data_IF_000449786027
#
_entry.id   IF_000449786027
#
_cell.length_a   1.000
_cell.length_b   1.000
_cell.length_c   1.000
_cell.angle_alpha   90.00
_cell.angle_beta   90.00
_cell.angle_gamma   90.00
#
_symmetry.space_group_name_H-M   'P 1'
#
loop_
_entity.id
_entity.type
_entity.pdbx_description
1 polymer ?
#
# COMPACT_ATOMS: atom_id res chain seq x y z
N UNK A 1 -1.17 27.89 29.92
CA UNK A 1 -0.80 27.74 28.49
C UNK A 1 -1.91 27.14 27.71
N UNK A 2 -1.57 28.34 26.42
CA UNK A 2 -2.46 28.28 25.34
C UNK A 2 -1.07 27.62 23.96
N UNK A 3 -2.22 26.48 23.12
CA UNK A 3 -1.63 26.33 22.38
C UNK A 3 -1.93 26.70 20.90
N UNK A 4 -1.52 26.46 19.85
CA UNK A 4 -2.40 26.40 18.80
C UNK A 4 -3.01 24.66 18.46
N UNK A 5 -4.27 25.21 17.81
CA UNK A 5 -5.57 24.35 17.30
C UNK A 5 -5.03 23.07 16.68
N UNK A 6 -5.62 22.50 16.70
CA UNK A 6 -5.30 20.87 16.13
C UNK A 6 -5.21 21.09 14.59
N UNK A 7 -4.79 20.58 13.82
CA UNK A 7 -3.37 19.59 13.86
C UNK A 7 -2.15 20.47 14.12
N UNK A 8 -2.33 21.62 14.44
CA UNK A 8 -0.59 22.30 14.47
C UNK A 8 -0.13 22.45 15.85
N UNK A 9 -1.16 22.15 17.19
CA UNK A 9 -0.56 21.87 18.00
C UNK A 9 0.51 20.16 18.05
N UNK A 10 0.76 19.96 17.56
CA UNK A 10 1.49 18.61 17.40
C UNK A 10 2.63 18.74 15.91
N UNK A 11 2.56 19.75 15.24
CA UNK A 11 3.56 19.86 14.23
C UNK A 11 4.30 21.27 14.55
N UNK A 12 5.33 21.07 15.41
CA UNK A 12 5.95 22.16 15.91
C UNK A 12 7.66 22.41 15.20
N UNK A 13 7.69 23.53 14.84
CA UNK A 13 8.65 23.95 14.07
C UNK A 13 8.21 24.52 12.80
N UNK A 14 9.32 24.34 12.09
CA UNK A 14 9.57 24.48 10.36
C UNK A 14 8.99 23.18 9.46
N UNK A 15 7.92 23.01 9.38
CA UNK A 15 7.04 21.93 8.56
C UNK A 15 8.55 20.95 7.35
N UNK A 16 8.30 20.07 6.85
CA UNK A 16 8.93 19.45 5.78
C UNK A 16 7.89 19.80 4.10
N UNK A 17 8.36 21.01 4.13
CA UNK A 17 7.49 21.57 3.48
C UNK A 17 7.73 21.49 1.72
N UNK A 18 8.88 20.77 1.20
CA UNK A 18 9.11 19.77 0.36
C UNK A 18 8.24 18.42 0.15
N UNK A 19 8.16 17.70 1.17
CA UNK A 19 7.74 16.35 1.57
C UNK A 19 6.55 16.88 1.43
N UNK A 20 5.89 17.79 2.11
CA UNK A 20 4.15 18.22 2.02
C UNK A 20 3.85 18.74 0.51
N UNK A 21 4.19 19.22 -0.14
CA UNK A 21 4.42 19.12 -1.51
C UNK A 21 4.40 18.34 -2.49
N UNK A 22 5.40 17.44 -2.10
CA UNK A 22 5.74 16.42 -3.04
C UNK A 22 4.51 14.94 -2.88
N UNK A 23 4.07 14.99 -1.60
CA UNK A 23 2.80 13.87 -1.09
C UNK A 23 1.39 14.80 -1.86
N UNK A 24 0.98 15.60 -2.04
CA UNK A 24 0.17 16.26 -2.25
C UNK A 24 0.27 15.79 -3.94
N UNK A 25 1.39 16.17 -4.76
CA UNK A 25 1.63 15.46 -5.95
C UNK A 25 1.16 13.84 -5.92
N UNK A 26 1.60 12.97 -5.17
CA UNK A 26 1.19 12.27 -5.32
C UNK A 26 -0.11 11.60 -4.93
N UNK A 27 -0.81 12.29 -4.68
CA UNK A 27 -2.30 11.87 -3.60
C UNK A 27 -3.09 12.59 -5.13
N UNK A 28 -2.72 13.51 -5.70
CA UNK A 28 -3.19 13.84 -7.08
C UNK A 28 -2.76 12.83 -8.32
N UNK A 29 -1.78 12.20 -7.87
CA UNK A 29 -2.01 11.17 -9.00
C UNK A 29 -2.76 10.05 -9.03
N UNK A 30 -2.72 9.45 -7.76
CA UNK A 30 -3.34 8.47 -7.59
C UNK A 30 -5.01 8.80 -7.75
N UNK A 31 -5.84 9.77 -7.45
CA UNK A 31 -6.75 10.00 -7.64
C UNK A 31 -7.23 10.54 -8.72
N UNK A 32 -6.08 10.83 -9.73
CA UNK A 32 -6.48 11.09 -10.54
C UNK A 32 -6.52 9.15 -11.53
N UNK A 33 -5.81 8.55 -11.47
CA UNK A 33 -5.80 6.90 -11.18
C UNK A 33 -7.25 6.30 -10.92
N UNK A 34 -7.60 7.11 -9.80
CA UNK A 34 -9.01 6.15 -8.71
C UNK A 34 -8.33 4.86 -8.17
N UNK A 35 -8.60 4.73 -6.61
CA UNK A 35 -7.89 3.89 -5.93
C UNK A 35 -8.75 2.82 -5.96
N UNK A 36 -10.39 2.45 -6.28
CA UNK A 36 -10.85 1.24 -6.68
C UNK A 36 -9.96 0.73 -8.05
N UNK A 37 -9.20 1.62 -9.07
CA UNK A 37 -9.15 0.77 -10.51
C UNK A 37 -7.51 0.18 -9.22
N UNK A 38 -7.12 1.31 -8.68
CA UNK A 38 -5.56 0.73 -8.57
C UNK A 38 -6.12 -0.87 -7.88
N UNK A 39 -6.89 -1.07 -6.61
CA UNK A 39 -7.43 -1.85 -6.17
C UNK A 39 -7.37 -2.99 -6.98
N UNK A 40 -8.74 -2.91 -7.71
CA UNK A 40 -8.87 -4.11 -8.67
C UNK A 40 -7.53 -4.83 -9.61
N UNK A 41 -6.87 -3.58 -10.01
CA UNK A 41 -5.61 -4.30 -10.76
C UNK A 41 -5.01 -4.65 -9.80
N UNK A 42 -4.44 -4.02 -8.27
CA UNK A 42 -3.81 -5.57 -7.43
C UNK A 42 -4.51 -6.74 -7.63
N UNK A 43 -5.39 -7.02 -7.33
CA UNK A 43 -6.40 -7.97 -7.51
C UNK A 43 -6.45 -8.66 -8.47
N UNK A 44 -6.51 -8.33 -9.76
CA UNK A 44 -6.09 -8.89 -10.81
C UNK A 44 -4.29 -9.63 -11.05
N UNK A 45 -3.58 -9.16 -10.42
CA UNK A 45 -2.23 -9.20 -10.63
C UNK A 45 -1.90 -10.20 -9.21
N UNK A 46 -2.46 -10.46 -8.50
CA UNK A 46 -2.61 -11.45 -7.38
C UNK A 46 -3.36 -12.92 -7.48
N UNK A 47 -4.39 -12.51 -8.29
CA UNK A 47 -5.05 -14.01 -8.88
C UNK A 47 -4.48 -14.59 -9.89
N UNK A 48 -3.78 -14.09 -10.64
CA UNK A 48 -2.84 -13.90 -11.83
C UNK A 48 -1.79 -15.09 -11.25
N UNK A 49 -0.99 -14.32 -10.40
CA UNK A 49 0.60 -14.58 -9.96
C UNK A 49 0.35 -15.85 -8.50
N UNK A 50 -0.66 -15.67 -7.82
CA UNK A 50 -0.58 -16.61 -6.54
C UNK A 50 -0.60 -17.93 -7.07
N UNK A 51 -1.60 -18.56 -7.66
CA UNK A 51 -1.53 -20.02 -8.12
C UNK A 51 -0.67 -20.72 -8.95
N UNK A 52 0.19 -19.94 -9.52
CA UNK A 52 1.32 -20.02 -10.37
C UNK A 52 2.65 -20.06 -9.29
N UNK A 53 2.58 -19.20 -8.73
CA UNK A 53 3.69 -19.29 -7.28
C UNK A 53 3.73 -20.90 -6.35
N UNK A 54 1.99 -21.07 -6.28
CA UNK A 54 1.58 -22.23 -5.42
C UNK A 54 2.21 -23.75 -6.22
N UNK A 55 2.06 -23.70 -8.12
CA UNK A 55 2.86 -24.64 -8.28
C UNK A 55 4.32 -24.91 -8.17
N UNK A 56 5.18 -23.85 -7.69
CA UNK A 56 6.58 -24.16 -7.64
C UNK A 56 6.21 -25.41 -6.44
N UNK A 57 7.40 -26.42 -6.67
CA UNK A 57 7.70 -27.51 -6.25
C UNK A 57 9.00 -26.76 -5.13
N UNK A 58 8.47 -27.01 -3.74
CA UNK A 58 9.78 -26.43 -2.40
C UNK A 58 9.18 -24.91 -2.49
N UNK A 59 7.75 -24.92 -2.85
CA UNK A 59 7.52 -23.39 -2.86
C UNK A 59 6.77 -23.31 -1.96
N UNK A 60 6.65 -22.59 0.10
CA UNK A 60 5.59 -22.53 1.02
C UNK A 60 5.30 -20.92 1.11
N UNK A 61 4.03 -20.62 1.20
CA UNK A 61 3.51 -19.24 1.06
C UNK A 61 2.91 -19.07 2.37
N UNK A 62 3.50 -17.68 2.93
CA UNK A 62 2.64 -17.42 4.28
C UNK A 62 1.48 -16.23 3.82
N UNK A 63 0.77 -16.51 5.00
CA UNK A 63 -0.56 -15.34 4.66
C UNK A 63 -1.79 -15.88 5.04
N UNK A 64 -2.79 -15.19 4.56
CA UNK A 64 -4.28 -15.59 4.00
C UNK A 64 -4.45 -16.52 2.91
N UNK A 65 -5.13 -17.54 3.07
CA UNK A 65 -5.50 -18.21 1.79
C UNK A 65 -6.57 -17.62 0.65
N UNK A 66 -7.22 -16.72 1.39
CA UNK A 66 -8.43 -16.19 0.96
C UNK A 66 -7.69 -14.70 -0.04
N UNK A 67 -7.10 -14.86 -0.89
CA UNK A 67 -7.20 -13.88 -1.94
C UNK A 67 -7.57 -12.14 -2.20
N UNK A 68 -9.08 -12.25 -1.22
CA UNK A 68 -9.70 -10.85 -1.08
C UNK A 68 -9.03 -10.09 0.05
N UNK A 69 -8.45 -11.04 1.19
CA UNK A 69 -7.61 -10.98 2.26
C UNK A 69 -5.86 -10.38 2.09
N UNK A 70 -5.84 -10.28 0.79
CA UNK A 70 -4.11 -10.29 0.39
C UNK A 70 -4.12 -8.79 -0.23
N UNK A 71 -3.41 -7.71 -0.50
CA UNK A 71 -3.05 -6.60 -0.97
C UNK A 71 -1.81 -7.63 -2.17
N UNK A 72 -0.87 -6.61 -2.72
CA UNK A 72 0.57 -6.52 -3.68
C UNK A 72 1.41 -7.36 -2.84
N UNK A 73 1.81 -8.15 -1.82
CA UNK A 73 2.64 -8.64 -1.10
C UNK A 73 2.22 -10.27 -1.01
N UNK A 74 3.23 -10.93 -1.19
CA UNK A 74 3.53 -12.33 -1.22
C UNK A 74 4.82 -12.85 -0.59
N UNK A 75 4.66 -13.00 1.32
CA UNK A 75 5.89 -13.78 1.33
C UNK A 75 6.20 -15.47 1.42
N UNK A 76 7.33 -15.58 1.09
CA UNK A 76 7.11 -17.03 0.65
C UNK A 76 8.91 -17.49 1.26
N UNK A 77 8.94 -18.85 1.32
CA UNK A 77 10.08 -19.86 1.57
C UNK A 77 10.21 -20.90 0.25
N UNK A 78 11.63 -20.77 -0.07
CA UNK A 78 11.78 -21.80 -0.84
C UNK A 78 12.76 -23.07 -0.33
N UNK A 79 12.38 -24.33 -0.66
CA UNK A 79 13.34 -25.66 0.39
C UNK A 79 12.66 -26.98 -0.23
#
# INVERSE_FOLDING_TARGET
ASWKELPWKFEAGTPNMAGAIGLAAAVDYFEKIGMDAIEAHEQELIAYVYPKLQAIEGLTIYGSQDLSQRSGVIAFNLG
#
